data_IF_490664434660
#
_entry.id   IF_490664434660
#
_cell.length_a   1.000
_cell.length_b   1.000
_cell.length_c   1.000
_cell.angle_alpha   90.00
_cell.angle_beta   90.00
_cell.angle_gamma   90.00
#
_symmetry.space_group_name_H-M   'P 1'
#
loop_
_entity.id
_entity.type
_entity.pdbx_description
1 polymer ?
#
# COMPACT_ATOMS: atom_id res chain seq x y z
N UNK A 1 30.37 14.94 4.57
CA UNK A 1 28.79 15.18 5.16
C UNK A 1 27.98 15.53 4.36
N UNK A 2 26.87 14.67 4.00
CA UNK A 2 25.30 14.45 3.28
C UNK A 2 25.11 15.61 4.00
N UNK A 3 24.23 16.80 3.05
CA UNK A 3 23.34 17.56 3.80
C UNK A 3 22.00 16.87 3.20
N UNK A 4 21.56 16.20 3.98
CA UNK A 4 20.38 15.07 3.89
C UNK A 4 19.16 16.13 4.23
N UNK A 5 18.27 15.75 3.08
CA UNK A 5 17.09 16.58 3.30
C UNK A 5 16.00 15.18 3.31
N UNK A 6 14.82 15.21 4.23
CA UNK A 6 13.73 14.18 3.97
C UNK A 6 13.40 13.57 3.19
N UNK A 7 13.98 12.10 3.10
CA UNK A 7 13.80 11.41 1.55
C UNK A 7 12.12 10.73 1.25
N UNK A 8 11.65 11.40 -0.17
CA UNK A 8 10.89 10.78 -0.64
C UNK A 8 10.74 10.23 -1.83
N UNK A 9 10.19 8.60 -1.45
CA UNK A 9 10.21 7.76 -2.70
C UNK A 9 8.82 7.63 -3.27
N UNK A 10 8.29 6.99 -3.98
CA UNK A 10 7.25 6.54 -4.92
C UNK A 10 7.12 5.58 -5.63
N UNK A 11 5.95 4.73 -5.43
CA UNK A 11 5.96 3.83 -6.72
C UNK A 11 3.88 3.67 -6.67
N UNK A 12 3.71 3.05 -8.04
CA UNK A 12 2.61 3.19 -8.52
C UNK A 12 1.50 1.63 -8.67
N UNK A 13 0.86 1.39 -7.81
CA UNK A 13 0.40 -0.39 -8.40
C UNK A 13 -0.70 0.50 -9.89
N UNK A 14 -0.95 -0.41 -10.66
CA UNK A 14 -1.49 -0.04 -11.56
C UNK A 14 -2.81 -0.88 -11.43
N UNK A 15 -3.98 -0.39 -11.49
CA UNK A 15 -5.66 -0.79 -11.11
C UNK A 15 -5.74 -0.51 -9.95
N UNK A 16 -6.92 -0.41 -9.60
CA UNK A 16 -7.55 -1.35 -8.20
C UNK A 16 -6.99 -2.38 -7.41
N UNK A 17 -7.19 -2.44 -6.03
CA UNK A 17 -7.20 -3.58 -5.24
C UNK A 17 -8.75 -3.76 -4.98
N UNK A 18 -8.57 -5.12 -4.44
CA UNK A 18 -10.30 -5.62 -3.51
C UNK A 18 -10.10 -4.91 -2.37
N UNK A 19 -11.71 -5.14 -2.04
CA UNK A 19 -12.19 -3.95 -1.13
C UNK A 19 -12.15 -5.15 0.16
N UNK A 20 -12.71 -4.13 1.02
CA UNK A 20 -12.81 -4.94 2.41
C UNK A 20 -13.85 -6.29 1.73
N UNK A 21 -14.93 -6.05 1.42
CA UNK A 21 -15.95 -6.53 1.28
C UNK A 21 -15.71 -7.89 0.96
N UNK A 22 -14.78 -7.36 -0.16
CA UNK A 22 -14.35 -8.73 -0.93
C UNK A 22 -13.23 -9.61 -0.55
N UNK A 23 -12.58 -9.24 0.80
CA UNK A 23 -11.94 -9.80 1.71
C UNK A 23 -13.11 -10.32 2.46
N UNK A 24 -13.70 -10.04 3.02
CA UNK A 24 -14.79 -10.76 4.38
C UNK A 24 -15.28 -12.14 3.62
N UNK A 25 -15.91 -11.70 1.92
CA UNK A 25 -17.07 -12.66 1.26
C UNK A 25 -15.73 -13.55 1.16
N UNK A 26 -14.45 -13.60 0.49
CA UNK A 26 -13.93 -14.48 0.78
C UNK A 26 -13.14 -15.29 1.66
N UNK A 27 -13.46 -14.80 2.76
CA UNK A 27 -12.86 -15.24 4.39
C UNK A 27 -14.39 -16.07 4.88
N UNK A 28 -15.33 -16.14 4.50
CA UNK A 28 -16.47 -16.61 4.88
C UNK A 28 -17.07 -17.30 3.80
N UNK A 29 -16.52 -17.45 2.34
CA UNK A 29 -16.80 -18.46 1.81
C UNK A 29 -15.49 -19.67 1.60
N UNK A 30 -14.54 -19.70 2.07
CA UNK A 30 -13.78 -20.78 2.45
C UNK A 30 -12.65 -20.43 3.41
N UNK A 31 -11.97 -20.90 4.41
CA UNK A 31 -11.30 -20.70 5.22
C UNK A 31 -9.49 -20.16 5.10
N UNK A 32 -9.25 -20.57 3.42
CA UNK A 32 -8.21 -20.65 2.37
C UNK A 32 -8.17 -19.26 1.83
N UNK A 33 -9.57 -19.06 1.20
CA UNK A 33 -9.54 -18.15 0.40
C UNK A 33 -9.06 -16.48 0.48
N UNK A 34 -9.38 -15.81 1.60
CA UNK A 34 -8.99 -14.99 2.34
C UNK A 34 -7.79 -14.58 2.33
N UNK A 35 -6.71 -15.93 2.72
CA UNK A 35 -5.37 -16.08 2.72
C UNK A 35 -4.45 -15.61 0.82
N UNK A 36 -5.20 -16.79 0.24
CA UNK A 36 -4.64 -16.26 -1.12
C UNK A 36 -4.92 -15.13 -1.91
N UNK A 37 -6.47 -14.63 -1.59
CA UNK A 37 -6.31 -13.51 -1.88
C UNK A 37 -5.40 -12.13 -1.41
N UNK A 38 -5.35 -12.30 -0.13
CA UNK A 38 -4.30 -11.29 0.11
C UNK A 38 -2.78 -11.68 -0.16
N UNK A 39 -2.53 -13.30 -0.75
CA UNK A 39 -1.33 -13.29 -1.60
C UNK A 39 -1.17 -12.52 -2.89
N UNK A 40 -1.91 -12.89 -3.07
CA UNK A 40 -2.21 -12.49 -5.05
C UNK A 40 -2.15 -11.10 -5.19
N UNK A 41 -2.84 -10.62 -4.19
CA UNK A 41 -2.83 -8.71 -3.58
C UNK A 41 -1.15 -8.67 -3.51
N UNK A 42 -0.54 -8.92 -2.56
CA UNK A 42 0.53 -8.82 -2.02
C UNK A 42 1.68 -8.81 -3.60
N UNK A 43 1.45 -9.99 -4.11
CA UNK A 43 2.53 -10.35 -5.58
C UNK A 43 2.10 -9.26 -6.37
N UNK A 44 0.89 -8.55 -6.69
CA UNK A 44 0.92 -7.56 -7.24
C UNK A 44 1.82 -6.02 -6.33
N UNK A 45 1.59 -5.74 -5.46
CA UNK A 45 2.46 -4.77 -4.66
C UNK A 45 3.67 -5.38 -4.93
N UNK A 46 4.27 -5.91 -4.53
CA UNK A 46 5.82 -6.53 -4.68
C UNK A 46 6.22 -5.99 -6.22
N UNK A 47 5.45 -6.61 -7.09
CA UNK A 47 5.89 -6.41 -8.47
C UNK A 47 6.20 -4.58 -8.95
N UNK A 48 4.76 -4.14 -8.42
CA UNK A 48 5.29 -2.70 -8.48
C UNK A 48 6.14 -1.94 -7.68
N UNK A 49 6.49 -2.40 -6.25
CA UNK A 49 7.49 -1.56 -5.27
C UNK A 49 8.84 -1.79 -5.90
N UNK A 50 8.99 -2.80 -6.74
CA UNK A 50 9.91 -2.89 -7.73
C UNK A 50 10.87 -2.12 -8.14
N UNK A 51 10.07 -0.82 -8.39
CA UNK A 51 10.31 0.67 -9.04
C UNK A 51 11.39 1.35 -8.04
N UNK A 52 10.98 1.31 -6.53
CA UNK A 52 11.88 1.78 -5.52
C UNK A 52 13.39 1.19 -5.67
N UNK A 53 13.89 0.36 -6.38
CA UNK A 53 15.15 -0.08 -6.40
C UNK A 53 15.89 -0.71 -5.25
N UNK A 54 16.82 -0.29 -4.88
CA UNK A 54 17.60 -0.73 -3.88
C UNK A 54 17.02 0.13 -2.73
N UNK A 55 16.21 0.96 -2.35
CA UNK A 55 15.88 2.04 -1.31
C UNK A 55 14.98 1.03 -0.31
N UNK A 56 15.43 1.07 1.05
CA UNK A 56 14.84 0.37 2.09
C UNK A 56 14.90 1.61 2.93
N UNK A 57 14.10 1.63 3.64
CA UNK A 57 13.71 2.42 5.38
C UNK A 57 15.05 2.34 6.52
N UNK A 58 15.46 3.13 6.64
CA UNK A 58 16.19 2.96 8.01
C UNK A 58 16.08 3.51 9.34
N UNK A 59 14.62 4.82 8.75
CA UNK A 59 13.74 4.97 9.96
C UNK A 59 12.42 5.00 9.85
N UNK A 60 11.53 5.15 10.67
CA UNK A 60 10.16 5.47 10.72
C UNK A 60 9.75 6.27 9.19
N UNK A 61 8.69 5.53 9.32
CA UNK A 61 8.21 6.58 7.67
C UNK A 61 6.64 6.82 7.93
N UNK A 62 6.61 7.85 7.13
CA UNK A 62 4.77 8.56 7.26
C UNK A 62 4.47 7.94 5.52
N UNK A 63 3.09 7.18 5.57
CA UNK A 63 2.84 6.84 3.92
C UNK A 63 1.62 7.73 3.47
N UNK A 64 1.34 8.10 2.15
CA UNK A 64 0.45 8.86 1.38
C UNK A 64 -0.02 7.31 0.64
N UNK A 65 -1.16 7.37 0.59
CA UNK A 65 -1.77 6.33 -0.22
C UNK A 65 -2.67 7.31 -1.10
N UNK A 66 -2.43 7.68 -2.44
CA UNK A 66 -3.62 8.37 -3.46
C UNK A 66 -4.66 6.71 -3.89
N UNK A 67 -5.72 6.64 -3.70
CA UNK A 67 -6.85 6.17 -4.30
C UNK A 67 -7.40 6.51 -5.52
N UNK A 68 -6.86 6.35 -6.49
CA UNK A 68 -7.29 6.48 -8.24
C UNK A 68 -8.88 5.90 -8.26
N UNK A 69 -9.53 5.31 -7.60
CA UNK A 69 -10.87 4.85 -8.33
C UNK A 69 -11.20 5.09 -9.65
N UNK A 70 -12.24 3.67 -10.33
CA UNK A 70 -12.79 3.90 -11.91
C UNK A 70 -14.22 4.78 -11.32
N UNK A 71 -14.73 4.43 -10.56
CA UNK A 71 -15.95 5.38 -10.24
C UNK A 71 -16.56 5.86 -8.57
N UNK A 72 -17.30 5.97 -8.06
CA UNK A 72 -17.55 6.43 -6.53
C UNK A 72 -18.91 5.24 -6.26
N UNK A 73 -19.18 3.80 -6.46
CA UNK A 73 -19.32 2.96 -6.33
C UNK A 73 -19.19 2.44 -4.80
N UNK A 74 -17.41 2.17 -4.67
CA UNK A 74 -17.54 1.82 -3.47
C UNK A 74 -17.05 2.76 -2.68
N UNK A 75 -17.34 2.51 -1.32
CA UNK A 75 -17.09 3.63 -0.06
C UNK A 75 -15.45 3.82 0.33
N UNK A 76 -15.13 4.62 1.11
CA UNK A 76 -13.85 5.05 0.87
C UNK A 76 -12.74 3.94 2.16
N UNK A 77 -13.50 3.31 3.30
CA UNK A 77 -13.34 2.50 4.07
C UNK A 77 -13.19 0.79 3.16
N UNK A 78 -14.28 0.52 2.62
CA UNK A 78 -13.88 -0.55 1.42
C UNK A 78 -13.12 -0.22 0.71
N UNK A 79 -12.51 0.71 0.23
CA UNK A 79 -11.32 0.73 -0.77
C UNK A 79 -9.73 0.22 0.03
N UNK A 80 -9.66 1.55 1.41
CA UNK A 80 -8.62 2.08 1.84
C UNK A 80 -7.91 0.57 2.66
N UNK A 81 -8.52 -0.06 3.78
CA UNK A 81 -9.06 -0.82 4.42
C UNK A 81 -8.13 -2.03 4.69
N UNK A 82 -8.56 -2.63 3.55
CA UNK A 82 -7.53 -4.04 3.13
C UNK A 82 -6.22 -3.30 2.22
N UNK A 83 -6.55 -2.55 1.55
CA UNK A 83 -5.32 -1.79 -0.03
C UNK A 83 -4.58 -1.94 1.47
N UNK A 84 -4.34 -0.94 2.52
CA UNK A 84 -2.99 -0.27 2.98
C UNK A 84 -2.68 -1.28 3.75
N UNK A 85 -3.25 -2.09 4.41
CA UNK A 85 -2.80 -3.62 5.06
C UNK A 85 -1.36 -4.70 3.82
N UNK A 86 -2.44 -4.66 2.70
CA UNK A 86 -1.76 -5.78 1.61
C UNK A 86 -0.77 -4.69 1.36
N UNK A 87 -0.62 -3.43 1.41
CA UNK A 87 0.77 -2.38 0.45
C UNK A 87 1.75 -2.73 2.05
N UNK A 88 1.69 -2.38 3.05
CA UNK A 88 2.66 -3.10 4.20
C UNK A 88 3.30 -3.81 4.34
N UNK A 89 2.41 -4.82 4.25
CA UNK A 89 2.57 -6.66 4.10
C UNK A 89 3.34 -6.93 2.98
N UNK A 90 3.10 -6.41 1.95
CA UNK A 90 4.36 -6.32 1.08
C UNK A 90 5.24 -5.84 0.87
N UNK A 91 5.46 -4.39 1.30
CA UNK A 91 6.36 -3.69 1.46
C UNK A 91 7.56 -4.41 2.64
N UNK A 92 7.13 -5.09 3.71
CA UNK A 92 7.92 -6.08 4.92
C UNK A 92 8.33 -6.99 4.08
N UNK A 93 7.52 -7.82 3.67
CA UNK A 93 7.93 -8.95 2.52
C UNK A 93 8.74 -8.78 1.27
N UNK A 94 9.08 -7.62 0.80
CA UNK A 94 10.05 -7.43 0.25
C UNK A 94 11.08 -6.58 0.33
N UNK A 95 11.51 -6.48 2.12
CA UNK A 95 11.80 -6.04 2.81
C UNK A 95 12.33 -4.52 2.46
N UNK A 96 11.91 -4.21 1.91
CA UNK A 96 11.65 -2.34 1.79
C UNK A 96 11.43 -1.68 3.33
N UNK A 97 10.62 -1.87 3.99
CA UNK A 97 10.51 -1.81 5.51
C UNK A 97 10.96 -3.44 6.38
N UNK A 98 11.57 -2.96 7.57
CA UNK A 98 11.94 -3.75 8.40
C UNK A 98 10.22 -4.58 9.13
N UNK A 99 9.74 -3.72 9.20
CA UNK A 99 8.31 -4.37 9.58
C UNK A 99 7.00 -2.93 9.45
N UNK A 100 5.80 -3.40 10.06
CA UNK A 100 4.99 -1.77 10.11
C UNK A 100 4.21 -2.02 11.49
N UNK A 101 5.15 -1.83 11.90
CA UNK A 101 4.92 -1.73 13.48
C UNK A 101 4.66 -0.55 13.97
N UNK A 102 4.29 0.19 15.21
CA UNK A 102 4.35 1.26 15.49
C UNK A 102 5.94 1.83 15.38
N UNK A 103 6.94 1.66 15.41
CA UNK A 103 8.16 1.72 15.20
C UNK A 103 8.84 2.37 13.89
N UNK A 104 8.06 1.88 12.79
CA UNK A 104 8.03 1.77 11.46
C UNK A 104 7.60 2.68 10.93
N UNK A 105 5.84 2.59 11.02
CA UNK A 105 5.17 3.87 10.47
C UNK A 105 4.90 4.70 11.32
N UNK A 106 5.42 5.90 11.46
CA UNK A 106 4.84 6.80 12.10
C UNK A 106 3.29 7.56 12.16
N UNK A 107 2.98 7.30 10.42
CA UNK A 107 1.10 7.76 10.83
C UNK A 107 1.38 7.27 8.81
N UNK A 108 -0.12 7.81 8.95
CA UNK A 108 -0.44 7.09 7.51
C UNK A 108 -1.57 8.17 7.09
N UNK A 109 -2.03 8.51 5.70
CA UNK A 109 -3.21 9.37 5.28
C UNK A 109 -3.40 8.43 3.92
N UNK A 110 -5.02 9.01 3.33
CA UNK A 110 -5.75 8.22 2.62
C UNK A 110 -6.08 9.17 1.80
N UNK A 111 -6.00 9.32 0.49
CA UNK A 111 -6.86 10.62 -0.58
C UNK A 111 -7.22 9.88 -1.72
N UNK A 112 -8.67 10.32 -1.66
CA UNK A 112 -9.14 9.46 -2.79
C UNK A 112 -10.00 10.51 -4.19
N UNK A 113 -9.01 9.92 -5.13
CA UNK A 113 -9.53 10.88 -6.49
C UNK A 113 -10.69 9.30 -7.41
N UNK A 114 -11.13 10.22 -8.41
CA UNK A 114 -11.87 9.41 -10.16
C UNK A 114 -11.06 9.46 -10.49
N UNK A 115 -10.54 8.34 -11.05
CA UNK A 115 -9.86 8.64 -12.64
C UNK A 115 -10.44 7.01 -13.31
N UNK A 116 -11.45 7.56 -14.34
CA UNK A 116 -12.20 6.15 -14.51
C UNK A 116 -11.57 5.52 -16.05
N UNK A 117 -10.06 6.31 -16.24
CA UNK A 117 -9.90 6.40 -17.61
C UNK A 117 -8.51 5.39 -17.12
N UNK A 118 -7.63 6.03 -15.78
CA UNK A 118 -6.41 5.39 -15.43
C UNK A 118 -6.54 5.02 -14.11
N UNK A 119 -7.74 3.87 -13.37
CA UNK A 119 -7.31 3.72 -12.23
C UNK A 119 -6.25 3.06 -11.61
N UNK A 120 -5.69 3.54 -10.20
CA UNK A 120 -4.04 3.02 -9.89
C UNK A 120 -4.38 3.38 -8.22
N UNK A 121 -3.17 3.17 -7.92
CA UNK A 121 -2.98 3.62 -6.38
C UNK A 121 -1.68 3.95 -6.45
N UNK A 122 -1.17 5.22 -5.67
CA UNK A 122 0.20 5.79 -5.50
C UNK A 122 0.30 5.64 -4.50
N UNK A 123 1.50 5.59 -4.15
CA UNK A 123 2.44 5.30 -2.65
C UNK A 123 3.40 5.91 -2.87
N UNK A 124 3.06 7.12 -1.42
CA UNK A 124 4.34 8.18 -1.17
C UNK A 124 4.60 7.51 -0.20
N UNK A 125 6.11 7.35 0.31
CA UNK A 125 6.50 6.90 1.86
C UNK A 125 7.68 7.82 2.08
N UNK A 126 7.17 8.85 2.90
CA UNK A 126 7.99 9.93 3.74
C UNK A 126 8.98 9.54 5.00
N UNK A 127 10.47 9.52 4.58
CA UNK A 127 11.26 9.12 5.67
C UNK A 127 11.53 10.06 6.33
N UNK A 128 11.48 9.94 7.75
CA UNK A 128 11.59 11.08 9.10
C UNK A 128 13.47 10.94 8.86
N UNK A 129 14.08 12.05 8.67
CA UNK A 129 15.34 11.71 9.31
C UNK A 129 15.56 12.57 10.86
N UNK A 130 16.32 11.05 11.30
CA UNK A 130 16.54 10.75 13.11
C UNK A 130 17.41 11.38 13.30
#
# INVERSE_FOLDING_TARGET
MRQGGAQVVKFTIRGTLPGLNELIEAERSHRQMGAKLKKQCEAVVLHAARSLGKWRADGPVRMVYRWYEPNRRRDKDNVCAFGRKVIQDALVRGKYLRNDGWKEIAGFEDVFEVDAKRPRIEVEIYEDEN
#
